data_IF_009758552838
#
_entry.id   IF_009758552838
#
_cell.length_a   1.000
_cell.length_b   1.000
_cell.length_c   1.000
_cell.angle_alpha   90.00
_cell.angle_beta   90.00
_cell.angle_gamma   90.00
#
_symmetry.space_group_name_H-M   'P 1'
#
loop_
_entity.id
_entity.type
_entity.pdbx_description
1 polymer ?
#
# COMPACT_ATOMS: atom_id res chain seq x y z
N UNK A 1 8.88 -22.64 -4.02
CA UNK A 1 10.19 -22.47 -3.37
C UNK A 1 10.99 -21.52 -3.11
N UNK A 2 10.07 -20.19 -3.37
CA UNK A 2 10.63 -19.14 -2.61
C UNK A 2 9.79 -18.77 -0.95
N UNK A 3 8.91 -19.72 -1.05
CA UNK A 3 7.82 -19.67 0.45
C UNK A 3 7.37 -18.69 1.21
N UNK A 4 6.96 -17.10 0.65
CA UNK A 4 6.80 -16.19 1.06
C UNK A 4 4.92 -16.62 1.19
N UNK A 5 4.07 -16.39 1.69
CA UNK A 5 2.55 -16.76 1.76
C UNK A 5 1.86 -15.65 1.47
N UNK A 6 2.46 -14.29 1.70
CA UNK A 6 1.84 -13.34 0.58
C UNK A 6 2.08 -13.19 -0.85
N UNK A 7 3.21 -13.99 -1.31
CA UNK A 7 3.56 -13.90 -2.72
C UNK A 7 2.23 -14.90 -3.27
N UNK A 8 2.21 -16.15 -2.33
CA UNK A 8 1.75 -17.22 -2.67
C UNK A 8 0.23 -16.71 -2.84
N UNK A 9 -0.52 -16.45 -1.98
CA UNK A 9 -1.39 -15.74 -2.15
C UNK A 9 -2.06 -15.16 -3.23
N UNK A 10 -1.06 -13.90 -3.39
CA UNK A 10 -1.52 -12.72 -4.67
C UNK A 10 -1.04 -13.73 -6.24
N UNK A 11 -0.09 -14.24 -6.17
CA UNK A 11 0.13 -15.68 -7.18
C UNK A 11 -1.29 -16.00 -7.60
N UNK A 12 -2.08 -16.96 -6.64
CA UNK A 12 -2.94 -17.49 -6.59
C UNK A 12 -4.35 -16.77 -7.13
N UNK A 13 -4.33 -15.35 -6.42
CA UNK A 13 -5.19 -14.43 -7.03
C UNK A 13 -5.20 -14.35 -8.88
N UNK A 14 -4.15 -13.53 -8.99
CA UNK A 14 -3.60 -13.57 -9.81
C UNK A 14 -4.13 -15.08 -11.31
N UNK A 15 -3.71 -15.68 -11.15
CA UNK A 15 -4.36 -17.14 -11.46
C UNK A 15 -5.77 -17.09 -11.80
N UNK A 16 -6.30 -17.73 -10.68
CA UNK A 16 -7.56 -17.21 -10.49
C UNK A 16 -8.39 -16.41 -11.57
N UNK A 17 -7.82 -14.72 -11.66
CA UNK A 17 -8.58 -13.53 -12.54
C UNK A 17 -8.37 -14.29 -13.45
N UNK A 18 -6.82 -14.48 -14.20
CA UNK A 18 -6.47 -14.54 -15.28
C UNK A 18 -6.79 -15.66 -16.27
N UNK A 19 -7.13 -17.40 -15.52
CA UNK A 19 -7.27 -18.14 -15.66
C UNK A 19 -6.06 -19.07 -16.21
N UNK A 20 -6.54 -20.22 -17.02
CA UNK A 20 -5.07 -20.45 -17.83
C UNK A 20 -4.68 -19.81 -19.23
N UNK A 21 -5.59 -19.55 -20.17
CA UNK A 21 -5.80 -18.98 -21.00
C UNK A 21 -7.07 -17.86 -21.22
N UNK A 22 -6.39 -17.20 -22.34
CA UNK A 22 -7.84 -15.99 -22.53
C UNK A 22 -7.64 -15.69 -24.24
N UNK A 23 -8.60 -15.29 -24.81
CA UNK A 23 -9.02 -14.91 -26.21
C UNK A 23 -7.53 -14.15 -26.84
N UNK A 24 -7.10 -12.70 -25.63
CA UNK A 24 -6.17 -12.29 -26.33
C UNK A 24 -4.58 -13.06 -26.09
N UNK A 25 -4.30 -14.20 -24.72
CA UNK A 25 -3.54 -14.42 -24.94
C UNK A 25 -3.14 -15.23 -25.94
N UNK A 26 -3.97 -15.98 -26.47
CA UNK A 26 -4.04 -17.24 -27.62
C UNK A 26 -4.04 -16.33 -28.72
N UNK A 27 -4.09 -15.49 -29.29
CA UNK A 27 -3.82 -14.33 -30.26
C UNK A 27 -2.75 -13.75 -30.19
N UNK A 28 -1.74 -14.13 -29.19
CA UNK A 28 -0.63 -13.45 -29.18
C UNK A 28 0.59 -14.75 -28.87
N UNK A 29 -0.05 -16.02 -29.25
CA UNK A 29 0.84 -17.21 -28.93
C UNK A 29 2.61 -17.06 -29.65
N UNK A 30 2.63 -16.81 -30.72
CA UNK A 30 3.63 -16.73 -31.73
C UNK A 30 4.49 -15.31 -31.41
N UNK A 31 4.23 -14.65 -29.96
CA UNK A 31 4.97 -13.23 -29.86
C UNK A 31 6.66 -13.94 -29.61
N UNK A 32 7.42 -12.87 -29.80
CA UNK A 32 8.97 -12.84 -29.88
C UNK A 32 9.28 -12.45 -28.09
N UNK A 33 8.49 -12.09 -27.81
CA UNK A 33 8.97 -11.28 -26.21
C UNK A 33 8.74 -12.42 -25.27
N UNK A 34 10.38 -12.47 -25.32
CA UNK A 34 10.94 -13.90 -24.07
C UNK A 34 10.41 -13.47 -22.72
N UNK A 35 10.51 -12.42 -21.58
CA UNK A 35 10.22 -11.34 -20.64
C UNK A 35 9.19 -10.31 -20.80
N UNK A 36 8.03 -10.51 -19.47
CA UNK A 36 7.30 -9.05 -19.86
C UNK A 36 8.06 -8.19 -18.84
N UNK A 37 7.83 -6.67 -18.86
CA UNK A 37 8.55 -5.89 -17.85
C UNK A 37 7.93 -6.61 -16.05
N UNK A 38 9.03 -5.68 -15.56
CA UNK A 38 9.07 -6.13 -13.91
C UNK A 38 7.75 -6.18 -13.46
N UNK A 39 6.82 -4.78 -13.67
CA UNK A 39 5.66 -4.28 -13.34
C UNK A 39 4.34 -5.35 -13.64
N UNK A 40 4.70 -6.02 -14.44
CA UNK A 40 3.41 -7.52 -14.70
C UNK A 40 4.45 -8.60 -13.88
N UNK A 41 5.63 -9.12 -14.56
CA UNK A 41 6.12 -10.46 -13.75
C UNK A 41 6.16 -9.99 -12.76
N UNK A 42 7.40 -9.01 -11.58
CA UNK A 42 6.97 -9.09 -10.18
C UNK A 42 5.90 -8.83 -9.09
N UNK A 43 4.66 -8.76 -9.76
CA UNK A 43 3.27 -8.64 -9.53
C UNK A 43 3.21 -9.59 -8.22
N UNK A 44 3.09 -10.80 -8.42
CA UNK A 44 3.19 -11.24 -6.83
C UNK A 44 4.42 -10.97 -5.94
N UNK A 45 5.24 -10.76 -6.00
CA UNK A 45 6.21 -10.59 -5.16
C UNK A 45 5.94 -9.44 -4.59
N UNK A 46 5.75 -8.13 -5.35
CA UNK A 46 5.61 -7.16 -4.51
C UNK A 46 4.38 -6.98 -4.25
N UNK A 47 3.01 -7.33 -4.55
CA UNK A 47 1.75 -7.10 -4.00
C UNK A 47 1.78 -8.16 -2.91
N UNK A 48 2.42 -9.35 -2.84
CA UNK A 48 2.58 -9.89 -1.88
C UNK A 48 3.12 -9.58 -0.71
N UNK A 49 4.56 -8.76 -0.71
CA UNK A 49 5.09 -8.03 -0.05
C UNK A 49 3.90 -7.16 0.85
N UNK A 50 3.03 -6.63 0.48
CA UNK A 50 2.15 -5.30 0.64
C UNK A 50 1.06 -6.08 1.59
N UNK A 51 0.39 -7.80 0.67
CA UNK A 51 -0.45 -7.73 1.32
C UNK A 51 0.36 -8.50 2.77
N UNK A 52 1.25 -9.31 2.86
CA UNK A 52 1.74 -9.39 4.37
C UNK A 52 1.81 -8.17 5.35
N UNK A 53 2.33 -7.27 4.80
CA UNK A 53 2.15 -5.75 5.79
C UNK A 53 0.95 -5.30 5.94
N UNK A 54 -0.24 -5.49 5.12
CA UNK A 54 -1.28 -5.44 5.65
C UNK A 54 -2.40 -6.36 6.91
N UNK A 55 -1.54 -7.87 6.25
CA UNK A 55 -2.27 -8.66 7.17
C UNK A 55 -1.47 -8.47 8.85
N UNK A 56 -0.29 -8.05 9.03
CA UNK A 56 0.41 -7.65 10.21
C UNK A 56 -0.36 -6.19 10.50
N UNK A 57 -0.46 -5.36 10.06
CA UNK A 57 -1.21 -4.21 10.71
C UNK A 57 -2.86 -4.45 11.21
N UNK A 58 -3.46 -5.32 10.32
CA UNK A 58 -4.89 -5.79 10.68
C UNK A 58 -4.65 -7.03 12.10
N UNK A 59 -3.98 -7.88 12.64
CA UNK A 59 -3.60 -8.45 13.71
C UNK A 59 -3.37 -7.34 14.70
N UNK A 60 -2.46 -6.44 14.59
CA UNK A 60 -1.89 -5.48 15.66
C UNK A 60 -3.34 -4.82 15.87
N UNK A 61 -4.19 -4.18 15.24
CA UNK A 61 -5.28 -3.32 15.52
C UNK A 61 -6.48 -3.85 15.44
N UNK A 62 -5.92 -5.36 15.28
CA UNK A 62 -7.68 -6.25 15.79
C UNK A 62 -7.26 -6.68 17.61
N UNK A 63 -6.17 -6.70 17.93
CA UNK A 63 -5.64 -6.73 18.99
C UNK A 63 -5.96 -5.12 20.38
N UNK A 64 -5.30 -4.35 19.39
CA UNK A 64 -6.33 -2.71 20.13
C UNK A 64 -7.46 -2.26 19.99
N UNK A 65 -8.26 -2.67 19.07
CA UNK A 65 -9.58 -2.73 18.97
C UNK A 65 -10.38 -3.49 20.10
N UNK A 66 -9.63 -4.47 20.64
CA UNK A 66 -10.45 -5.29 22.08
C UNK A 66 -9.77 -5.00 23.59
N UNK A 67 -8.84 -3.80 23.63
CA UNK A 67 -7.48 -3.92 24.38
C UNK A 67 -8.52 -2.89 25.32
N UNK A 68 -8.27 -3.29 26.64
CA UNK A 68 -8.77 -2.08 27.45
C UNK A 68 -7.44 -1.03 27.77
N UNK A 69 -6.88 0.23 26.86
CA UNK A 69 -6.15 1.13 27.00
C UNK A 69 -6.50 2.03 28.18
N UNK A 70 -7.28 2.20 28.92
CA UNK A 70 -7.40 2.94 30.09
C UNK A 70 -6.35 3.14 31.12
N UNK A 71 -6.38 4.22 31.98
CA UNK A 71 -5.38 3.73 33.05
C UNK A 71 -6.00 4.90 34.04
N UNK A 72 -5.99 3.95 35.78
CA UNK A 72 -5.46 3.08 36.11
C UNK A 72 -6.44 1.94 35.48
N UNK A 73 -5.77 0.45 35.42
CA UNK A 73 -6.69 -0.58 35.89
C UNK A 73 -7.09 -0.93 37.24
N UNK A 74 -8.66 -1.98 37.10
CA UNK A 74 -9.26 -1.80 38.08
C UNK A 74 -9.29 -3.59 37.82
N UNK A 75 -8.88 -4.18 38.79
CA UNK A 75 -8.65 -5.53 39.22
C UNK A 75 -9.84 -6.35 40.55
N UNK A 76 -11.32 -5.71 39.90
CA UNK A 76 -12.48 -6.21 41.07
C UNK A 76 -12.08 -6.99 42.21
N UNK A 77 -12.00 -8.40 41.18
CA UNK A 77 -11.67 -9.59 42.07
C UNK A 77 -10.74 -9.64 43.10
N UNK A 78 -9.85 -9.33 42.28
CA UNK A 78 -8.94 -8.90 43.43
C UNK A 78 -8.63 -7.57 44.52
N UNK A 79 -9.48 -6.28 44.62
CA UNK A 79 -9.19 -5.44 45.04
C UNK A 79 -8.55 -4.66 44.27
N UNK A 80 -7.24 -4.71 43.44
CA UNK A 80 -6.24 -3.97 43.01
C UNK A 80 -6.68 -2.92 42.24
N UNK A 81 -6.19 -1.96 42.36
CA UNK A 81 -5.49 -0.50 41.31
C UNK A 81 -4.03 -0.64 40.62
N UNK A 82 -3.94 -1.16 39.38
CA UNK A 82 -2.62 -0.49 38.65
C UNK A 82 -2.83 0.62 38.13
N UNK A 83 -1.52 1.39 37.83
CA UNK A 83 -0.99 1.94 37.46
C UNK A 83 -0.12 1.41 36.14
N UNK A 84 -0.82 1.49 34.79
CA UNK A 84 0.21 0.89 33.40
C UNK A 84 0.43 2.06 32.48
N UNK A 85 0.81 1.52 31.26
CA UNK A 85 1.04 2.11 30.32
C UNK A 85 0.31 1.86 29.06
N UNK A 86 -1.46 1.29 29.39
CA UNK A 86 -1.55 0.97 28.24
C UNK A 86 -2.29 1.81 26.96
N UNK A 87 -2.56 3.20 27.22
CA UNK A 87 -2.81 4.54 26.76
C UNK A 87 -1.90 4.82 25.67
N UNK A 88 -0.78 4.07 25.86
CA UNK A 88 0.61 4.51 24.35
C UNK A 88 0.33 3.48 23.45
N UNK A 89 0.00 3.97 22.42
CA UNK A 89 -0.44 3.34 20.99
C UNK A 89 0.53 3.06 20.49
N UNK A 90 1.74 3.37 20.96
CA UNK A 90 3.42 3.00 19.89
C UNK A 90 2.35 1.51 19.07
N UNK A 91 2.11 0.58 19.07
CA UNK A 91 1.71 -0.56 18.34
C UNK A 91 0.67 -0.31 16.59
N UNK A 92 -0.28 0.27 17.56
CA UNK A 92 -1.10 1.53 16.64
C UNK A 92 -0.06 2.16 15.52
N UNK A 93 0.47 2.84 16.10
CA UNK A 93 1.76 4.07 15.25
C UNK A 93 2.52 3.32 14.58
N UNK A 94 3.25 2.36 14.75
CA UNK A 94 3.84 1.11 13.72
C UNK A 94 3.30 0.47 12.93
N UNK A 95 1.91 0.20 13.26
CA UNK A 95 1.14 -0.45 12.04
C UNK A 95 0.52 0.34 10.97
N UNK A 96 0.06 1.76 11.57
CA UNK A 96 0.00 2.56 10.37
C UNK A 96 1.21 3.51 9.50
N UNK A 97 2.39 2.82 10.10
CA UNK A 97 3.66 3.55 8.76
C UNK A 97 4.00 2.45 8.29
N UNK A 98 3.18 0.97 8.78
CA UNK A 98 4.09 -0.49 7.78
C UNK A 98 2.40 -0.23 6.85
N UNK A 99 1.35 0.31 6.82
CA UNK A 99 0.22 0.34 6.06
C UNK A 99 1.13 1.33 5.13
N UNK A 100 1.37 2.85 5.43
CA UNK A 100 1.67 3.32 4.55
C UNK A 100 2.73 3.24 3.92
N UNK A 101 3.86 2.58 4.20
CA UNK A 101 4.37 2.06 3.14
C UNK A 101 4.31 0.67 1.98
N UNK A 102 2.95 -0.57 2.52
CA UNK A 102 2.21 -0.89 1.57
C UNK A 102 1.15 -0.42 0.44
N UNK A 103 0.88 0.93 1.06
CA UNK A 103 -0.09 1.95 0.00
C UNK A 103 1.04 2.83 -1.31
N UNK A 104 1.99 3.17 -0.51
CA UNK A 104 2.58 3.46 -1.56
C UNK A 104 3.54 2.28 -2.22
N UNK A 105 3.79 1.28 -2.38
CA UNK A 105 4.44 0.34 -3.10
C UNK A 105 3.43 -0.44 -4.19
N UNK A 106 1.84 0.10 -3.78
CA UNK A 106 1.15 -0.62 -4.51
C UNK A 106 0.75 0.75 -5.69
N UNK A 107 0.61 1.73 -4.79
CA UNK A 107 0.73 3.12 -6.13
C UNK A 107 1.74 2.92 -6.58
N UNK A 108 3.39 2.61 -6.59
CA UNK A 108 4.57 2.98 -7.30
C UNK A 108 3.65 1.86 -8.61
N UNK A 109 3.74 0.57 -8.23
CA UNK A 109 3.41 -0.80 -9.14
C UNK A 109 2.54 -0.36 -9.70
N UNK A 110 1.07 0.33 -9.40
CA UNK A 110 0.37 0.61 -10.10
C UNK A 110 0.70 1.67 -11.50
N UNK A 111 1.29 2.80 -11.09
CA UNK A 111 2.03 4.02 -12.23
C UNK A 111 2.98 3.14 -12.63
N UNK A 112 3.94 2.07 -12.77
CA UNK A 112 4.76 1.92 -13.63
C UNK A 112 3.81 0.70 -14.73
N UNK A 113 2.78 0.39 -14.57
CA UNK A 113 1.89 0.14 -15.34
C UNK A 113 1.52 0.90 -15.87
N UNK A 114 0.99 1.80 -15.55
CA UNK A 114 0.47 2.76 -16.71
C UNK A 114 0.96 3.33 -17.47
N UNK A 115 2.39 3.79 -17.07
CA UNK A 115 3.66 4.10 -17.72
C UNK A 115 4.15 2.97 -18.83
N UNK A 116 3.94 2.03 -18.89
CA UNK A 116 4.11 0.84 -19.54
C UNK A 116 3.21 1.05 -20.69
N UNK A 117 1.77 1.23 -20.44
CA UNK A 117 0.79 0.98 -21.12
C UNK A 117 0.76 2.39 -22.33
N UNK A 118 1.27 3.57 -21.52
CA UNK A 118 1.87 4.70 -22.41
C UNK A 118 2.21 4.63 -23.70
N UNK A 119 3.62 3.50 -23.44
CA UNK A 119 5.06 3.63 -24.11
C UNK A 119 4.90 2.69 -25.18
N UNK A 120 4.71 3.55 -26.34
CA UNK A 120 4.17 2.60 -27.58
C UNK A 120 5.43 1.48 -27.98
N UNK A 121 6.90 1.40 -27.28
CA UNK A 121 7.91 0.44 -27.34
C UNK A 121 7.72 -0.71 -26.73
N UNK A 122 7.35 -0.45 -25.26
CA UNK A 122 6.85 -1.05 -24.40
C UNK A 122 5.22 -2.23 -25.27
N UNK A 123 4.40 -1.43 -25.19
CA UNK A 123 2.94 -1.81 -24.67
C UNK A 123 2.20 -2.60 -26.09
N UNK A 124 3.15 -2.43 -26.83
CA UNK A 124 2.54 -2.58 -28.44
C UNK A 124 1.32 -2.13 -28.82
N UNK A 125 0.29 -1.08 -27.96
CA UNK A 125 -0.27 -0.25 -28.07
C UNK A 125 -0.09 1.22 -29.11
N UNK A 126 -1.06 1.63 -29.55
CA UNK A 126 -1.37 3.60 -30.18
C UNK A 126 -0.77 3.91 -28.98
N UNK A 127 0.67 5.10 -29.04
CA UNK A 127 1.16 5.75 -27.61
C UNK A 127 -0.16 6.91 -27.15
N UNK A 128 0.12 6.56 -25.57
CA UNK A 128 -1.01 7.50 -24.74
C UNK A 128 -2.49 6.88 -25.40
N UNK A 129 -2.85 5.58 -25.56
CA UNK A 129 -3.54 4.98 -25.65
C UNK A 129 -4.85 5.79 -26.68
N UNK A 130 -4.02 6.18 -27.70
CA UNK A 130 -5.49 7.59 -28.53
C UNK A 130 -5.27 7.07 -29.85
N UNK A 131 -5.97 7.21 -30.96
CA UNK A 131 -6.37 7.19 -32.43
C UNK A 131 -5.55 8.50 -32.79
N UNK A 132 -5.20 9.18 -33.59
CA UNK A 132 -4.99 10.08 -34.44
C UNK A 132 -3.48 10.74 -33.28
N UNK A 133 -2.47 10.18 -32.97
CA UNK A 133 -1.96 11.00 -31.86
C UNK A 133 -0.87 11.97 -32.88
N UNK A 134 -0.59 13.08 -32.29
CA UNK A 134 -0.45 14.30 -32.80
C UNK A 134 -1.15 15.73 -33.00
N UNK A 135 -2.58 15.15 -32.66
CA UNK A 135 -3.70 16.13 -32.47
C UNK A 135 -4.34 16.10 -31.21
N UNK A 136 -4.59 14.62 -31.03
CA UNK A 136 -5.22 13.60 -29.41
C UNK A 136 -4.06 13.82 -28.39
N UNK A 137 -4.31 14.00 -27.37
CA UNK A 137 -3.17 13.85 -26.26
C UNK A 137 -3.93 11.96 -25.60
N UNK A 138 -4.82 11.84 -25.54
CA UNK A 138 -4.92 10.46 -25.18
C UNK A 138 -4.89 10.84 -23.38
N UNK A 139 -4.62 9.85 -23.27
CA UNK A 139 -4.06 9.61 -21.58
C UNK A 139 -2.99 10.55 -21.28
N UNK A 140 -1.98 10.98 -22.03
CA UNK A 140 -0.92 11.90 -21.67
C UNK A 140 -1.03 12.32 -20.02
N UNK A 141 -1.94 13.34 -19.94
CA UNK A 141 -2.31 13.65 -18.66
C UNK A 141 -2.28 12.75 -17.89
N UNK A 142 -3.13 12.21 -18.11
CA UNK A 142 -3.54 11.17 -17.12
C UNK A 142 -2.41 10.28 -16.25
N UNK A 143 -1.18 10.12 -16.79
CA UNK A 143 0.17 9.44 -16.80
C UNK A 143 0.37 10.81 -15.81
N UNK A 144 0.35 11.84 -16.07
CA UNK A 144 1.15 12.82 -15.28
C UNK A 144 0.41 13.09 -14.08
N UNK A 145 -1.00 12.66 -14.21
CA UNK A 145 -1.75 13.10 -12.55
C UNK A 145 -0.82 11.57 -12.06
N UNK A 146 -1.19 10.51 -12.04
CA UNK A 146 -0.73 8.98 -11.42
C UNK A 146 0.69 9.35 -11.10
N UNK A 147 1.59 9.60 -12.17
CA UNK A 147 3.00 10.19 -11.51
C UNK A 147 3.26 10.96 -10.01
N UNK A 148 2.51 11.54 -10.50
CA UNK A 148 2.19 12.97 -8.87
C UNK A 148 2.00 12.44 -8.33
N UNK A 149 0.70 11.59 -7.59
CA UNK A 149 0.15 10.94 -6.95
C UNK A 149 1.22 9.71 -6.11
N UNK A 150 1.19 9.09 -6.57
CA UNK A 150 2.79 7.92 -6.95
C UNK A 150 3.86 8.43 -5.98
N UNK A 151 4.27 9.51 -6.15
CA UNK A 151 5.24 10.46 -6.08
C UNK A 151 4.62 11.19 -4.53
N UNK A 152 3.39 11.52 -4.64
CA UNK A 152 3.31 11.98 -3.29
C UNK A 152 2.80 10.91 -2.22
N UNK A 153 2.67 9.85 -2.24
CA UNK A 153 2.45 8.46 -1.31
C UNK A 153 3.98 8.47 -0.42
N UNK A 154 5.14 8.51 -1.56
CA UNK A 154 6.40 8.01 -1.12
C UNK A 154 7.31 9.22 0.12
N UNK A 155 6.42 10.84 -0.23
CA UNK A 155 6.67 11.50 0.74
C UNK A 155 5.96 11.68 2.21
N UNK A 156 4.78 10.94 1.74
CA UNK A 156 3.93 10.36 3.02
C UNK A 156 4.13 9.20 3.93
N UNK A 157 4.38 8.14 2.88
CA UNK A 157 5.44 7.25 3.82
C UNK A 157 6.30 7.11 4.82
N UNK A 158 6.93 8.53 4.58
CA UNK A 158 7.98 8.95 5.96
C UNK A 158 7.50 8.67 7.30
N UNK A 159 7.94 7.32 7.64
CA UNK A 159 7.34 6.84 9.57
C UNK A 159 7.30 8.01 10.69
N UNK A 160 6.19 8.01 11.15
CA UNK A 160 5.70 9.26 11.85
C UNK A 160 5.86 8.61 13.46
N UNK A 161 5.65 7.30 13.30
CA UNK A 161 6.31 6.75 15.09
C UNK A 161 7.48 6.95 15.24
N UNK A 162 8.82 6.94 14.45
CA UNK A 162 10.29 7.54 14.97
C UNK A 162 9.93 9.47 15.29
N UNK A 163 8.75 9.96 15.10
CA UNK A 163 9.07 11.39 15.74
C UNK A 163 8.33 11.89 16.89
N UNK A 164 8.60 11.37 17.68
CA UNK A 164 8.65 11.60 19.66
C UNK A 164 9.01 13.14 19.96
N UNK A 165 7.64 13.92 20.31
CA UNK A 165 7.98 15.21 20.90
C UNK A 165 8.37 14.96 22.47
N UNK A 166 9.36 15.21 23.32
CA UNK A 166 9.47 15.48 24.36
C UNK A 166 8.01 16.78 24.93
N UNK A 167 7.03 16.49 25.28
CA UNK A 167 5.66 17.46 25.66
C UNK A 167 6.20 17.12 27.22
N UNK A 168 6.49 18.38 27.51
CA UNK A 168 6.56 17.79 29.41
C UNK A 168 5.09 17.40 30.15
N UNK A 169 3.91 17.83 29.35
CA UNK A 169 3.14 17.26 29.92
C UNK A 169 2.97 16.02 30.23
N UNK A 170 3.54 15.24 29.16
CA UNK A 170 3.25 14.07 28.59
C UNK A 170 4.24 13.23 28.06
N UNK A 171 5.35 12.58 28.91
CA UNK A 171 6.44 12.08 28.56
C UNK A 171 5.83 10.74 27.30
N UNK A 172 6.59 10.57 26.02
CA UNK A 172 6.27 9.37 25.50
C UNK A 172 5.07 9.12 24.82
N UNK A 173 4.74 10.53 23.98
CA UNK A 173 3.07 10.40 23.23
C UNK A 173 3.27 10.12 22.09
N UNK A 174 3.10 8.63 20.91
CA UNK A 174 3.14 8.49 20.20
C UNK A 174 2.65 9.37 19.13
N UNK A 175 2.98 9.87 17.92
CA UNK A 175 2.78 10.55 17.13
C UNK A 175 0.90 9.59 16.16
N UNK A 176 0.49 8.84 16.32
CA UNK A 176 -0.94 8.55 16.09
C UNK A 176 -1.95 9.24 15.28
N UNK A 177 -1.75 10.57 15.42
CA UNK A 177 -3.01 11.33 15.14
C UNK A 177 -1.88 11.67 13.68
N UNK A 178 -0.58 11.55 13.60
CA UNK A 178 0.21 12.15 12.39
C UNK A 178 0.03 10.85 11.50
N UNK A 179 -0.18 9.62 12.17
CA UNK A 179 0.84 8.20 11.39
C UNK A 179 -1.07 7.61 10.70
N UNK A 180 -2.15 7.72 11.50
CA UNK A 180 -3.57 7.81 11.05
C UNK A 180 -4.22 8.78 10.53
N UNK A 181 -4.31 9.76 9.88
CA UNK A 181 -4.14 10.94 8.93
C UNK A 181 -3.28 11.11 7.64
N UNK A 182 -2.54 10.20 7.56
CA UNK A 182 -1.83 10.52 6.09
C UNK A 182 -2.88 9.50 5.16
N UNK A 183 -3.04 8.40 5.19
CA UNK A 183 -3.77 7.32 4.45
C UNK A 183 -4.89 7.71 3.94
N UNK A 184 -5.63 9.27 4.38
CA UNK A 184 -7.00 9.92 3.98
C UNK A 184 -6.47 11.19 3.17
N UNK A 185 -6.54 11.51 2.05
CA UNK A 185 -6.22 12.64 1.15
C UNK A 185 -7.68 13.17 2.15
N UNK A 186 -7.80 14.15 2.98
CA UNK A 186 -8.74 15.36 3.05
C UNK A 186 -8.98 15.62 2.21
N UNK A 187 -9.79 15.85 1.23
CA UNK A 187 -10.38 17.11 0.32
C UNK A 187 -10.15 18.26 0.63
N UNK A 188 -9.03 19.21 0.44
CA UNK A 188 -9.23 20.75 0.96
C UNK A 188 -10.71 21.53 0.18
N UNK A 189 -11.18 21.89 0.28
CA UNK A 189 -12.54 22.16 -0.03
C UNK A 189 -12.42 23.27 0.11
N UNK A 190 -12.00 24.00 -1.50
CA UNK A 190 -12.48 25.27 -1.65
C UNK A 190 -13.45 25.29 -2.74
#
# INVERSE_FOLDING_TARGET
>A
MRGQRGQIDAAAAYRHLLGERSEVSDSHRNCEKVQDPYSLRCQPQVMGACLTQIRQASEILAIEANAVSDNPLVFAEQGDVLSGGNFHAEPVAMAADNLALAFAEIGSLSERRISLLMDKHMSQLPPFLVKNGGVNSGFMIAQVTAAALASENKALAHPASVEQHPDLSQPGRSRLHGAGRRPSPVGDGR
#
